data_IF_781000647549
#
_entry.id   IF_781000647549
#
_cell.length_a   1.000
_cell.length_b   1.000
_cell.length_c   1.000
_cell.angle_alpha   90.00
_cell.angle_beta   90.00
_cell.angle_gamma   90.00
#
_symmetry.space_group_name_H-M   'P 1'
#
loop_
_entity.id
_entity.type
_entity.pdbx_description
1 polymer ?
#
# COMPACT_ATOMS: atom_id res chain seq x y z
N UNK A 1 -8.66 20.16 -7.39
CA UNK A 1 -7.65 19.31 -6.40
C UNK A 1 -6.43 20.19 -6.57
N UNK A 2 -5.84 20.43 -5.09
CA UNK A 2 -4.12 20.61 -5.05
C UNK A 2 -3.28 19.29 -5.20
N UNK A 3 -2.50 19.95 -5.10
CA UNK A 3 -1.11 18.54 -5.65
C UNK A 3 0.16 19.05 -5.11
N UNK A 4 0.89 18.05 -4.33
CA UNK A 4 2.29 18.52 -3.68
C UNK A 4 3.46 17.83 -4.49
N UNK A 5 4.86 17.81 -4.46
CA UNK A 5 5.38 16.77 -4.82
C UNK A 5 6.04 15.92 -3.04
N UNK A 6 5.91 14.82 -3.58
CA UNK A 6 6.44 14.00 -2.54
C UNK A 6 8.02 13.95 -2.37
N UNK A 7 8.56 14.43 -1.26
CA UNK A 7 9.56 14.99 -0.69
C UNK A 7 10.96 14.71 -2.02
N UNK A 8 11.97 14.02 -2.35
CA UNK A 8 12.47 13.78 -3.06
C UNK A 8 12.57 12.51 -4.42
N UNK A 9 11.24 12.50 -4.45
CA UNK A 9 10.98 11.12 -5.24
C UNK A 9 10.15 11.72 -6.73
N UNK A 10 9.92 12.95 -6.70
CA UNK A 10 9.47 13.85 -7.98
C UNK A 10 8.13 13.54 -8.37
N UNK A 11 6.98 12.37 -7.39
CA UNK A 11 6.25 11.73 -7.79
C UNK A 11 5.19 13.22 -7.18
N UNK A 12 4.16 13.72 -8.11
CA UNK A 12 3.49 14.54 -7.63
C UNK A 12 2.32 13.99 -7.49
N UNK A 13 1.70 14.16 -5.93
CA UNK A 13 0.34 13.39 -5.16
C UNK A 13 -0.55 14.70 -4.70
N UNK A 14 -2.06 14.22 -4.96
CA UNK A 14 -2.84 14.93 -4.70
C UNK A 14 -2.89 15.61 -2.97
N UNK A 15 -3.19 16.95 -2.57
CA UNK A 15 -3.11 16.88 -1.26
C UNK A 15 -4.49 16.16 -0.42
N UNK A 16 -5.20 15.60 -1.25
CA UNK A 16 -6.20 14.44 -0.31
C UNK A 16 -5.95 12.88 -0.92
N UNK A 17 -5.75 12.11 -0.51
CA UNK A 17 -5.79 10.42 -0.26
C UNK A 17 -7.13 9.89 -0.10
N UNK A 18 -7.12 8.82 -0.84
CA UNK A 18 -8.38 7.52 -0.46
C UNK A 18 -7.53 6.85 0.41
N UNK A 19 -8.06 6.38 1.60
CA UNK A 19 -7.65 5.33 2.54
C UNK A 19 -8.66 4.49 2.14
N UNK A 20 -8.61 3.36 1.79
CA UNK A 20 -9.79 1.92 1.50
C UNK A 20 -9.49 0.77 2.82
N UNK A 21 -9.79 1.26 3.56
CA UNK A 21 -10.01 0.81 5.28
C UNK A 21 -11.56 0.48 5.47
N UNK A 22 -12.27 1.42 5.34
CA UNK A 22 -13.61 1.41 5.35
C UNK A 22 -14.37 1.79 3.69
N UNK A 23 -15.20 0.90 3.40
CA UNK A 23 -16.36 1.11 2.34
C UNK A 23 -17.34 1.94 3.01
N UNK A 24 -18.44 2.13 2.62
CA UNK A 24 -20.08 2.03 3.22
C UNK A 24 -20.63 0.83 3.77
N UNK A 25 -21.18 0.63 4.61
CA UNK A 25 -21.01 -0.27 5.70
C UNK A 25 -20.48 -0.60 6.55
N UNK A 26 -18.87 -0.67 6.80
CA UNK A 26 -18.11 -0.74 7.81
C UNK A 26 -18.19 0.10 8.80
N UNK A 27 -19.06 1.03 8.70
CA UNK A 27 -19.09 2.06 9.70
C UNK A 27 -19.85 1.52 11.12
N UNK A 28 -20.65 0.68 10.58
CA UNK A 28 -21.63 -0.57 11.47
C UNK A 28 -21.16 -2.06 11.99
N UNK A 29 -20.06 -2.10 11.84
CA UNK A 29 -19.87 -3.65 12.23
C UNK A 29 -19.41 -4.47 11.22
N UNK A 30 -20.08 -4.19 10.15
CA UNK A 30 -20.16 -5.02 8.69
C UNK A 30 -19.66 -5.55 7.86
N UNK A 31 -18.69 -6.61 7.85
CA UNK A 31 -17.74 -6.68 6.71
C UNK A 31 -17.70 -6.64 5.54
N UNK A 32 -19.69 -6.67 5.68
CA UNK A 32 -20.31 -6.94 3.59
C UNK A 32 -19.70 -5.45 2.84
N UNK A 33 -18.71 -5.34 1.85
CA UNK A 33 -18.44 -4.18 1.07
C UNK A 33 -20.10 -4.35 0.22
N UNK A 34 -20.52 -2.95 -0.13
CA UNK A 34 -21.33 -3.22 -1.66
C UNK A 34 -20.36 -2.86 -2.79
N UNK A 35 -19.48 -3.88 -3.23
CA UNK A 35 -18.60 -3.80 -3.98
C UNK A 35 -18.76 -2.72 -5.23
N UNK A 36 -20.11 -2.98 -5.72
CA UNK A 36 -20.73 -1.65 -6.74
C UNK A 36 -20.25 -0.35 -6.29
N UNK A 37 -20.90 -0.01 -5.26
CA UNK A 37 -20.74 1.72 -4.62
C UNK A 37 -19.08 1.84 -3.97
N UNK A 38 -18.55 1.00 -3.83
CA UNK A 38 -16.95 0.86 -3.32
C UNK A 38 -16.00 1.77 -4.54
N UNK A 39 -16.40 0.36 -6.15
CA UNK A 39 -15.83 0.47 -7.14
C UNK A 39 -15.82 1.98 -7.47
N UNK A 40 -17.50 2.63 -7.64
CA UNK A 40 -17.72 3.42 -8.37
C UNK A 40 -17.27 4.96 -7.45
N UNK A 41 -17.05 4.53 -6.05
CA UNK A 41 -16.93 5.98 -4.92
C UNK A 41 -15.46 6.23 -5.34
N UNK A 42 -14.49 5.00 -5.19
CA UNK A 42 -13.04 5.17 -5.91
C UNK A 42 -12.80 5.88 -7.19
N UNK A 43 -13.60 5.52 -8.33
CA UNK A 43 -13.39 5.71 -9.71
C UNK A 43 -13.96 7.39 -9.38
N UNK A 44 -14.79 7.79 -8.56
CA UNK A 44 -15.74 9.09 -8.43
C UNK A 44 -14.31 9.97 -7.87
N UNK A 45 -13.69 9.49 -7.02
CA UNK A 45 -12.59 9.96 -6.38
C UNK A 45 -11.23 10.09 -7.19
N UNK A 46 -10.98 9.46 -7.96
CA UNK A 46 -9.85 9.45 -9.04
C UNK A 46 -10.40 10.39 -9.92
N UNK A 47 -11.56 10.11 -10.51
CA UNK A 47 -11.90 11.40 -11.64
C UNK A 47 -12.64 13.08 -11.39
N UNK A 48 -12.29 13.20 -9.56
CA UNK A 48 -12.18 13.74 -9.15
C UNK A 48 -10.82 14.86 -9.01
N UNK A 49 -9.91 14.14 -9.23
CA UNK A 49 -8.43 14.54 -9.22
C UNK A 49 -7.63 13.74 -7.76
N UNK A 50 -7.97 12.52 -7.24
CA UNK A 50 -6.99 11.92 -6.25
C UNK A 50 -6.14 10.86 -7.42
N UNK A 51 -5.16 11.44 -6.80
CA UNK A 51 -4.33 10.52 -7.14
C UNK A 51 -3.02 9.15 -6.24
N UNK A 52 -3.46 9.85 -5.11
CA UNK A 52 -2.86 9.04 -4.08
C UNK A 52 -3.94 7.93 -3.28
N UNK A 53 -3.87 6.71 -3.21
CA UNK A 53 -4.79 5.61 -2.89
C UNK A 53 -4.15 4.54 -1.64
N UNK A 54 -3.98 4.52 -0.75
CA UNK A 54 -3.94 3.73 0.32
C UNK A 54 -4.71 2.41 1.22
N UNK A 55 -4.51 1.19 0.78
CA UNK A 55 -5.14 0.03 1.03
C UNK A 55 -3.85 -0.84 2.16
N UNK A 56 -4.06 -2.26 2.25
CA UNK A 56 -3.36 -3.30 3.15
C UNK A 56 -3.94 -4.26 2.95
N UNK A 57 -3.17 -5.21 2.90
CA UNK A 57 -3.46 -6.74 2.74
C UNK A 57 -4.55 -7.19 3.89
N UNK A 58 -4.45 -6.37 4.80
CA UNK A 58 -5.10 -7.23 6.11
C UNK A 58 -6.98 -6.12 5.96
N UNK A 59 -7.03 -5.31 4.89
CA UNK A 59 -8.06 -4.58 5.05
C UNK A 59 -9.28 -5.19 4.70
N UNK A 60 -10.27 -5.15 5.06
CA UNK A 60 -11.70 -5.86 5.24
C UNK A 60 -11.75 -7.11 4.72
N UNK A 61 -11.39 -7.81 6.02
CA UNK A 61 -10.83 -9.07 5.82
C UNK A 61 -10.26 -9.90 4.37
N UNK A 62 -9.11 -9.02 3.60
CA UNK A 62 -8.19 -9.18 2.61
C UNK A 62 -9.52 -8.71 1.30
N UNK A 63 -10.15 -7.67 1.65
CA UNK A 63 -11.10 -7.87 0.35
C UNK A 63 -10.79 -6.60 -0.19
N UNK A 64 -10.37 -5.29 0.55
CA UNK A 64 -9.76 -4.40 0.36
C UNK A 64 -9.70 -3.98 -0.89
N UNK A 65 -7.90 -4.94 -1.28
CA UNK A 65 -7.40 -4.80 -2.81
C UNK A 65 -7.67 -5.32 -4.00
N UNK A 66 -8.60 -6.39 -3.75
CA UNK A 66 -9.87 -7.07 -4.73
C UNK A 66 -10.33 -5.44 -5.15
N UNK A 67 -11.57 -5.30 -4.19
CA UNK A 67 -11.89 -4.15 -4.50
C UNK A 67 -11.39 -2.99 -5.51
N UNK A 68 -10.27 -2.58 -4.72
CA UNK A 68 -9.33 -1.94 -5.11
C UNK A 68 -9.13 -2.04 -6.71
N UNK A 69 -8.37 -3.11 -6.78
CA UNK A 69 -8.02 -3.59 -8.19
C UNK A 69 -9.53 -3.49 -9.50
N UNK A 70 -10.37 -4.11 -9.14
CA UNK A 70 -11.35 -4.13 -9.83
C UNK A 70 -11.78 -2.47 -10.18
N UNK A 71 -11.46 -1.54 -9.17
CA UNK A 71 -11.81 -0.01 -9.74
C UNK A 71 -10.40 0.88 -10.39
N UNK A 72 -9.74 -0.25 -10.47
CA UNK A 72 -8.19 0.49 -11.30
C UNK A 72 -8.11 -0.33 -12.50
N UNK A 73 -9.06 -0.93 -12.96
CA UNK A 73 -9.72 -1.73 -14.49
C UNK A 73 -9.95 -0.53 -15.31
N UNK A 74 -9.87 -0.37 -17.15
CA UNK A 74 -9.94 1.03 -17.62
C UNK A 74 -9.52 1.55 -17.93
N UNK A 75 -7.88 1.73 -17.18
CA UNK A 75 -6.82 2.66 -17.60
C UNK A 75 -6.86 3.60 -16.44
N UNK A 76 -8.11 3.15 -15.33
CA UNK A 76 -7.68 3.67 -13.40
C UNK A 76 -6.56 3.67 -12.57
N UNK A 77 -5.63 2.49 -13.51
CA UNK A 77 -4.27 2.05 -12.38
C UNK A 77 -3.12 3.53 -12.82
N UNK A 78 -3.06 3.66 -14.25
CA UNK A 78 -2.15 4.62 -14.81
C UNK A 78 -2.39 6.23 -14.05
N UNK A 79 -3.38 6.68 -13.69
CA UNK A 79 -3.57 7.75 -13.04
C UNK A 79 -3.24 7.99 -11.73
N UNK A 80 -3.09 6.76 -10.77
CA UNK A 80 -2.41 6.93 -9.28
C UNK A 80 -1.67 5.94 -8.89
N UNK A 81 -0.90 6.88 -7.32
CA UNK A 81 -0.15 5.74 -6.88
C UNK A 81 -0.54 4.84 -6.39
N UNK A 82 -0.57 3.52 -5.97
CA UNK A 82 -1.23 2.73 -5.06
C UNK A 82 -0.20 2.45 -3.86
N UNK A 83 -0.84 2.69 -2.70
CA UNK A 83 0.13 2.40 -0.91
C UNK A 83 -0.57 1.50 -0.22
N UNK A 84 0.39 -0.21 -0.54
CA UNK A 84 -0.20 -1.68 0.12
C UNK A 84 0.57 -1.69 1.13
N UNK A 85 0.63 -2.73 1.96
CA UNK A 85 1.12 -3.00 3.44
C UNK A 85 1.20 -4.63 4.01
N UNK A 86 2.20 -4.92 3.73
CA UNK A 86 2.34 -6.18 4.68
C UNK A 86 2.02 -6.11 6.12
N UNK A 87 1.55 -7.13 6.45
CA UNK A 87 1.39 -7.28 7.51
C UNK A 87 2.43 -8.23 8.31
N UNK A 88 3.92 -7.67 9.31
CA UNK A 88 4.92 -8.25 10.07
C UNK A 88 4.16 -9.93 10.70
N UNK A 89 2.80 -9.57 10.91
CA UNK A 89 2.55 -10.84 12.26
C UNK A 89 1.59 -11.47 11.52
N UNK A 90 2.10 -11.66 9.90
CA UNK A 90 1.81 -12.73 9.04
C UNK A 90 2.90 -13.59 8.63
N UNK A 91 4.40 -13.12 8.97
CA UNK A 91 5.38 -13.07 8.19
C UNK A 91 6.18 -14.06 8.73
N UNK A 92 6.94 -15.16 8.51
CA UNK A 92 7.87 -15.90 8.69
C UNK A 92 9.13 -15.96 8.49
N UNK A 93 8.88 -15.64 7.24
CA UNK A 93 10.54 -16.11 6.29
C UNK A 93 10.23 -15.18 4.96
N UNK A 94 11.43 -15.26 4.21
CA UNK A 94 11.21 -14.40 3.04
C UNK A 94 10.53 -14.85 1.50
N UNK A 95 9.76 -16.03 1.89
CA UNK A 95 9.22 -16.83 0.95
C UNK A 95 7.70 -16.36 1.54
N UNK A 96 7.42 -15.87 2.56
CA UNK A 96 6.04 -15.29 2.87
C UNK A 96 5.84 -14.34 2.74
N UNK A 97 6.77 -12.88 2.69
CA UNK A 97 6.64 -11.92 2.11
C UNK A 97 6.57 -11.88 0.20
N UNK A 98 7.58 -12.70 -0.41
CA UNK A 98 6.88 -12.96 -1.98
C UNK A 98 5.60 -13.34 -2.33
N UNK A 99 5.10 -14.61 -1.17
CA UNK A 99 4.21 -14.86 -1.50
C UNK A 99 2.77 -13.31 -1.39
N UNK A 100 3.07 -13.22 -0.47
CA UNK A 100 1.96 -11.95 -0.04
C UNK A 100 2.09 -11.02 -0.77
N UNK A 101 3.47 -10.64 -1.82
CA UNK A 101 3.72 -9.36 -2.77
C UNK A 101 2.76 -10.35 -4.15
N UNK A 102 2.93 -11.53 -4.42
CA UNK A 102 2.01 -11.90 -4.97
C UNK A 102 0.93 -11.89 -5.51
N UNK A 103 0.36 -11.82 -4.29
CA UNK A 103 -1.17 -11.84 -3.86
C UNK A 103 -1.76 -10.63 -3.55
N UNK A 104 -0.64 -9.60 -3.07
CA UNK A 104 -1.83 -8.22 -3.46
C UNK A 104 -1.42 -8.01 -4.95
N UNK A 105 -0.39 -8.30 -5.48
CA UNK A 105 -0.59 -8.23 -7.18
C UNK A 105 -1.47 -8.26 -7.84
N UNK A 106 -1.92 -9.66 -7.57
CA UNK A 106 -3.28 -10.20 -7.98
C UNK A 106 -4.16 -9.87 -7.89
N UNK A 107 -4.49 -9.44 -6.47
CA UNK A 107 -5.70 -8.82 -6.18
C UNK A 107 -6.11 -7.73 -6.85
N UNK A 108 -4.69 -6.64 -6.52
CA UNK A 108 -4.99 -5.11 -7.09
C UNK A 108 -4.91 -5.37 -8.63
N UNK A 109 -4.60 -6.30 -9.51
CA UNK A 109 -4.61 -6.25 -10.86
C UNK A 109 -3.49 -5.49 -11.38
N UNK A 110 -2.18 -5.51 -11.14
CA UNK A 110 -1.64 -4.63 -11.42
C UNK A 110 -0.44 -5.29 -11.82
N UNK A 111 1.33 -5.24 -12.14
CA UNK A 111 2.29 -5.85 -11.96
C UNK A 111 3.46 -5.46 -10.82
N UNK A 112 2.95 -3.71 -10.70
CA UNK A 112 3.90 -2.97 -9.14
C UNK A 112 2.94 -2.05 -8.29
N UNK A 113 3.54 -1.79 -7.34
CA UNK A 113 3.15 -1.33 -6.21
C UNK A 113 3.89 0.03 -6.00
N UNK A 114 3.07 1.47 -6.41
CA UNK A 114 4.09 2.39 -6.07
C UNK A 114 4.87 2.57 -4.97
N UNK A 115 4.18 2.29 -3.58
CA UNK A 115 4.36 2.42 -2.50
C UNK A 115 4.31 1.10 -1.77
N UNK A 116 5.27 0.24 -0.82
CA UNK A 116 5.14 -0.73 -0.65
C UNK A 116 5.61 -0.51 0.92
N UNK A 117 4.97 -0.92 2.17
CA UNK A 117 5.11 -0.26 3.55
C UNK A 117 4.62 -1.57 4.38
N UNK A 118 5.15 -1.33 5.58
CA UNK A 118 5.23 -2.67 6.75
C UNK A 118 3.86 -2.16 7.41
N UNK A 119 2.97 -3.03 7.72
CA UNK A 119 1.91 -2.59 8.08
C UNK A 119 2.09 -1.97 10.13
N UNK A 120 1.54 -1.50 10.74
CA UNK A 120 1.54 -1.51 11.82
C UNK A 120 3.32 -1.85 12.41
N UNK A 121 3.77 -1.06 12.25
CA UNK A 121 5.63 -1.20 12.62
C UNK A 121 5.65 -0.75 13.77
N UNK A 122 6.27 -1.89 14.58
CA UNK A 122 6.71 -1.22 15.79
C UNK A 122 8.38 -1.59 16.23
N UNK A 123 9.11 -1.33 17.04
CA UNK A 123 10.18 -1.99 17.12
C UNK A 123 10.76 -3.76 17.17
N UNK A 124 9.70 -4.16 18.01
CA UNK A 124 9.86 -5.95 17.71
C UNK A 124 9.64 -6.21 16.30
N UNK A 125 8.66 -6.18 15.58
CA UNK A 125 8.20 -6.09 14.21
C UNK A 125 9.65 -5.93 13.51
N UNK A 126 9.39 -4.79 13.76
CA UNK A 126 10.97 -4.38 13.22
C UNK A 126 11.96 -5.26 12.92
N UNK A 127 12.46 -5.65 14.08
CA UNK A 127 13.55 -6.38 14.38
C UNK A 127 13.73 -7.76 13.96
N UNK A 128 11.74 -8.50 14.09
CA UNK A 128 11.87 -9.53 13.09
C UNK A 128 11.77 -9.64 11.90
N UNK A 129 11.43 -8.31 11.33
CA UNK A 129 11.40 -7.97 9.76
C UNK A 129 13.06 -7.73 9.29
N UNK A 130 13.85 -7.47 10.09
CA UNK A 130 14.84 -7.30 9.32
C UNK A 130 15.63 -8.70 9.57
N UNK A 131 15.54 -9.71 10.44
CA UNK A 131 16.28 -10.68 10.98
C UNK A 131 15.47 -12.04 9.97
N UNK A 132 14.80 -11.61 9.23
CA UNK A 132 14.27 -12.74 8.46
C UNK A 132 14.58 -11.99 6.49
N UNK A 133 15.33 -10.85 6.41
CA UNK A 133 16.37 -9.91 5.27
C UNK A 133 15.17 -9.49 4.64
N UNK A 134 13.99 -8.94 5.13
CA UNK A 134 12.86 -8.15 4.88
C UNK A 134 13.73 -6.91 4.11
N UNK A 135 15.09 -6.14 4.58
CA UNK A 135 15.49 -4.92 3.78
C UNK A 135 16.01 -5.14 2.24
N UNK A 136 16.27 -6.83 2.10
CA UNK A 136 17.59 -7.24 1.07
C UNK A 136 16.15 -7.78 0.07
N UNK A 137 14.64 -7.73 0.86
CA UNK A 137 13.63 -8.20 -0.32
C UNK A 137 12.54 -6.91 -0.58
N UNK A 138 12.59 -5.53 -0.27
CA UNK A 138 12.32 -4.75 -0.24
C UNK A 138 13.36 -3.88 -1.64
N UNK A 139 14.88 -4.01 -0.91
CA UNK A 139 15.56 -3.57 -2.21
C UNK A 139 15.73 -4.46 -3.47
N UNK A 140 15.54 -5.79 -3.23
CA UNK A 140 15.32 -6.28 -4.85
C UNK A 140 14.01 -6.03 -5.45
N UNK A 141 12.40 -6.11 -4.88
CA UNK A 141 11.55 -5.49 -5.53
C UNK A 141 11.69 -3.86 -6.27
N UNK A 142 12.65 -3.09 -5.46
CA UNK A 142 13.06 -1.93 -5.89
C UNK A 142 13.50 -2.03 -7.53
N UNK A 143 14.87 -3.08 -7.43
CA UNK A 143 15.82 -3.08 -8.86
C UNK A 143 14.59 -3.95 -9.61
N UNK A 144 14.16 -4.67 -9.44
CA UNK A 144 12.82 -5.36 -10.15
C UNK A 144 11.75 -4.79 -10.35
N UNK A 145 11.83 -3.26 -10.44
CA UNK A 145 10.72 -2.22 -10.64
C UNK A 145 8.94 -2.68 -10.13
N UNK A 146 8.75 -3.74 -9.06
CA UNK A 146 7.93 -4.20 -8.39
C UNK A 146 7.44 -3.06 -7.56
N UNK A 147 8.16 -2.58 -7.23
CA UNK A 147 7.80 -1.17 -6.02
C UNK A 147 8.61 -0.10 -6.32
N UNK A 148 8.41 1.18 -6.83
CA UNK A 148 8.96 2.28 -7.07
C UNK A 148 9.18 2.93 -5.95
N UNK A 149 9.28 2.60 -4.36
CA UNK A 149 9.11 2.99 -3.04
C UNK A 149 9.11 2.09 -1.99
N UNK A 150 10.12 1.59 -1.42
CA UNK A 150 10.14 1.29 -0.26
C UNK A 150 10.22 2.54 0.81
N UNK A 151 9.46 2.11 1.88
CA UNK A 151 9.47 3.18 2.85
C UNK A 151 10.58 3.02 4.26
N UNK A 152 11.85 2.34 4.08
CA UNK A 152 12.74 2.52 4.68
C UNK A 152 14.17 3.46 3.83
N UNK A 153 14.65 3.58 4.59
CA UNK A 153 16.53 4.12 4.14
C UNK A 153 16.85 3.11 3.66
N UNK A 154 17.55 2.77 2.38
CA UNK A 154 18.64 1.76 2.50
C UNK A 154 19.58 2.13 3.79
N UNK A 155 20.20 1.29 4.44
CA UNK A 155 21.16 0.96 5.65
C UNK A 155 21.40 2.28 6.16
N UNK A 156 21.25 3.33 6.33
CA UNK A 156 21.41 4.78 7.44
C UNK A 156 20.91 4.46 8.53
N UNK A 157 22.03 4.66 9.46
CA UNK A 157 21.11 4.57 11.06
C UNK A 157 20.38 5.28 11.30
N UNK A 158 19.29 5.11 11.86
CA UNK A 158 18.00 5.96 12.73
C UNK A 158 18.82 7.03 13.04
N UNK A 159 18.99 8.59 13.27
CA UNK A 159 19.36 9.59 14.02
C UNK A 159 18.10 9.51 15.14
N UNK A 160 18.51 9.15 15.96
CA UNK A 160 17.63 9.53 17.57
C UNK A 160 17.33 10.94 17.29
N UNK A 161 15.98 10.92 16.59
CA UNK A 161 15.18 12.58 17.11
C UNK A 161 14.96 12.58 18.30
N UNK A 162 15.76 12.94 20.04
CA UNK A 162 15.41 13.53 20.78
C UNK A 162 14.87 15.06 20.72
N UNK A 163 13.54 14.57 20.72
CA UNK A 163 12.38 16.25 20.55
C UNK A 163 12.42 16.51 22.30
N UNK A 164 13.34 17.25 22.54
CA UNK A 164 12.98 17.77 24.09
C UNK A 164 12.06 18.17 24.04
#
# INVERSE_FOLDING_TARGET
>A
MKYRTMGKLGIKSSAFGLGCMRFNGAASGDSVIDEQKAVSLIRRAIDGGVTYIDTAYVYLDKTSEIVLGKALLDGYRDRVTIATKVPPDQVSSRADLERILSEELEKLQTDHIDFYLMHALNKQKWEHMKAIGACEFFDDMKREGKSATSAFPSTAPMRNSNIS
#
